data_IF_586655959115
#
_entry.id   IF_586655959115
#
_cell.length_a   1.000
_cell.length_b   1.000
_cell.length_c   1.000
_cell.angle_alpha   90.00
_cell.angle_beta   90.00
_cell.angle_gamma   90.00
#
_symmetry.space_group_name_H-M   'P 1'
#
loop_
_entity.id
_entity.type
_entity.pdbx_description
1 polymer ?
#
# COMPACT_ATOMS: atom_id res chain seq x y z
N UNK A 1 -22.61 -4.94 -7.48
CA UNK A 1 -21.16 -5.68 -7.20
C UNK A 1 -20.24 -4.92 -6.95
N UNK A 2 -19.37 -5.27 -5.76
CA UNK A 2 -18.31 -5.06 -4.97
C UNK A 2 -17.48 -4.41 -6.29
N UNK A 3 -17.00 -3.08 -6.62
CA UNK A 3 -16.03 -3.20 -7.48
C UNK A 3 -14.66 -3.99 -7.44
N UNK A 4 -13.45 -4.85 -7.72
CA UNK A 4 -12.61 -5.56 -7.48
C UNK A 4 -11.37 -4.36 -7.36
N UNK A 5 -10.68 -4.53 -6.36
CA UNK A 5 -9.61 -3.69 -6.22
C UNK A 5 -9.71 -2.20 -5.15
N UNK A 6 -10.50 -2.56 -4.16
CA UNK A 6 -10.35 -1.79 -2.86
C UNK A 6 -9.82 -2.58 -1.83
N UNK A 7 -8.61 -2.61 -2.13
CA UNK A 7 -7.99 -3.33 -0.55
C UNK A 7 -7.92 -1.75 0.63
N UNK A 8 -8.30 -2.74 1.45
CA UNK A 8 -8.53 -1.86 2.80
C UNK A 8 -7.87 -2.28 3.70
N UNK A 9 -6.82 -3.26 3.58
CA UNK A 9 -6.25 -4.28 4.66
C UNK A 9 -5.09 -4.72 3.88
N UNK A 10 -4.38 -5.13 4.91
CA UNK A 10 -3.04 -6.04 4.48
C UNK A 10 -3.61 -7.29 4.85
N UNK A 11 -3.43 -8.25 3.95
CA UNK A 11 -3.84 -9.95 4.48
C UNK A 11 -3.09 -10.54 4.83
N UNK A 12 -3.52 -11.46 6.08
CA UNK A 12 -3.27 -12.41 6.90
C UNK A 12 -2.13 -13.20 6.45
N UNK A 13 -1.59 -13.60 6.96
CA UNK A 13 -0.34 -14.62 6.40
C UNK A 13 -1.19 -15.76 6.16
N UNK A 14 -1.18 -15.99 4.39
CA UNK A 14 -1.99 -17.12 3.77
C UNK A 14 -1.55 -18.92 4.13
N UNK A 15 -0.31 -18.51 4.87
CA UNK A 15 -0.16 -20.14 4.95
C UNK A 15 0.37 -19.91 6.65
N UNK A 16 0.21 -21.45 7.09
CA UNK A 16 0.33 -21.68 8.67
C UNK A 16 2.15 -21.35 8.77
N UNK A 17 2.40 -20.73 9.80
CA UNK A 17 3.78 -20.73 9.99
C UNK A 17 4.31 -21.63 10.92
N UNK A 18 5.53 -22.56 10.50
CA UNK A 18 6.08 -23.87 11.41
C UNK A 18 7.34 -23.24 11.71
N UNK A 19 7.60 -23.40 13.30
CA UNK A 19 9.38 -23.00 13.81
C UNK A 19 9.25 -24.51 13.50
N UNK A 20 11.20 -24.75 12.75
CA UNK A 20 11.94 -26.02 13.20
C UNK A 20 12.94 -25.76 14.19
N UNK A 21 13.53 -26.21 15.09
CA UNK A 21 14.78 -26.24 15.84
C UNK A 21 15.98 -27.10 14.64
N UNK A 22 16.09 -26.67 14.19
CA UNK A 22 17.10 -26.37 12.95
C UNK A 22 17.45 -25.02 12.53
N UNK A 23 19.05 -24.94 12.21
CA UNK A 23 19.65 -24.20 12.34
C UNK A 23 19.07 -23.15 10.58
N UNK A 24 18.91 -21.79 10.73
CA UNK A 24 18.83 -20.76 9.88
C UNK A 24 19.48 -20.63 8.82
N UNK A 25 19.31 -21.22 7.54
CA UNK A 25 20.12 -21.09 6.29
C UNK A 25 19.84 -19.40 5.93
N UNK A 26 19.08 -18.84 6.11
CA UNK A 26 19.38 -17.10 5.96
C UNK A 26 19.73 -15.88 7.05
N UNK A 27 19.70 -16.42 7.91
CA UNK A 27 20.60 -15.67 9.33
C UNK A 27 21.54 -16.73 10.51
N UNK A 28 23.08 -16.27 10.29
CA UNK A 28 23.99 -16.48 10.92
C UNK A 28 23.60 -16.99 12.22
N UNK A 29 24.07 -18.21 12.83
CA UNK A 29 23.77 -18.30 14.58
C UNK A 29 22.35 -18.04 15.07
N UNK A 30 21.70 -18.47 13.50
CA UNK A 30 19.73 -18.23 14.13
C UNK A 30 19.89 -20.48 14.83
N UNK A 31 19.46 -20.93 15.61
CA UNK A 31 19.47 -22.05 16.04
C UNK A 31 18.09 -22.90 15.18
N UNK A 32 16.87 -21.85 15.02
CA UNK A 32 15.61 -22.75 14.36
C UNK A 32 15.56 -21.78 13.29
N UNK A 33 14.45 -22.28 12.32
CA UNK A 33 14.21 -21.66 11.32
C UNK A 33 12.37 -21.58 11.35
N UNK A 34 12.05 -21.03 10.42
CA UNK A 34 10.93 -20.41 10.39
C UNK A 34 10.01 -20.53 8.90
N UNK A 35 9.17 -21.53 8.60
CA UNK A 35 8.90 -21.76 7.01
C UNK A 35 7.35 -21.50 7.25
N UNK A 36 6.66 -21.29 6.20
CA UNK A 36 5.56 -21.24 5.53
C UNK A 36 5.45 -22.37 5.23
N UNK A 37 4.09 -23.15 5.24
CA UNK A 37 3.61 -24.70 5.65
C UNK A 37 2.71 -24.07 3.70
N UNK A 38 2.35 -25.96 3.78
CA UNK A 38 1.95 -25.96 2.60
C UNK A 38 0.01 -25.53 3.30
N UNK A 39 -0.17 -25.78 4.37
CA UNK A 39 -1.57 -25.47 5.13
C UNK A 39 -2.06 -23.79 5.09
N UNK A 40 -3.28 -23.78 4.51
CA UNK A 40 -3.87 -22.75 4.80
C UNK A 40 -4.21 -22.28 6.28
N UNK A 41 -3.62 -20.76 6.30
CA UNK A 41 -4.48 -20.35 7.74
C UNK A 41 -5.47 -20.07 8.00
N UNK A 42 -6.24 -20.14 9.02
CA UNK A 42 -7.65 -19.84 9.10
C UNK A 42 -7.98 -18.75 8.95
N UNK A 43 -7.29 -17.49 9.10
CA UNK A 43 -7.58 -16.26 8.89
C UNK A 43 -7.72 -15.98 7.26
N UNK A 44 -6.92 -17.34 6.96
CA UNK A 44 -6.67 -16.95 5.17
C UNK A 44 -8.22 -16.94 4.51
N UNK A 45 -8.75 -19.03 4.97
CA UNK A 45 -10.27 -19.20 4.83
C UNK A 45 -11.31 -18.33 4.70
N UNK A 46 -10.71 -17.59 6.41
CA UNK A 46 -11.85 -16.21 6.33
C UNK A 46 -12.26 -15.19 5.83
N UNK A 47 -10.97 -15.08 5.46
CA UNK A 47 -11.12 -14.02 3.97
C UNK A 47 -11.38 -14.39 2.60
N UNK A 48 -11.96 -15.60 2.44
CA UNK A 48 -12.14 -16.27 1.27
C UNK A 48 -11.16 -16.16 0.16
N UNK A 49 -9.75 -16.85 0.72
CA UNK A 49 -8.63 -17.31 -0.22
C UNK A 49 -8.66 -17.56 -1.46
N UNK A 50 -9.76 -18.75 -1.21
CA UNK A 50 -9.98 -19.37 -2.32
C UNK A 50 -10.94 -18.96 -3.79
N UNK A 51 -11.51 -17.99 -3.44
CA UNK A 51 -12.20 -16.65 -4.32
C UNK A 51 -11.59 -15.38 -4.78
N UNK A 52 -10.20 -15.51 -3.91
CA UNK A 52 -8.98 -14.44 -3.81
C UNK A 52 -8.43 -13.77 -5.76
N UNK A 53 -8.07 -12.95 -6.00
CA UNK A 53 -7.43 -13.08 -7.38
C UNK A 53 -5.86 -12.74 -7.32
N UNK A 54 -5.35 -13.15 -7.45
CA UNK A 54 -3.66 -13.23 -7.22
C UNK A 54 -3.22 -11.90 -8.34
N UNK A 55 -3.27 -11.17 -8.19
CA UNK A 55 -2.14 -10.07 -8.51
C UNK A 55 -0.69 -10.06 -8.11
N UNK A 56 0.03 -8.93 -9.15
CA UNK A 56 1.57 -8.48 -9.00
C UNK A 56 1.37 -7.61 -7.89
N UNK A 57 2.77 -8.42 -6.95
CA UNK A 57 2.51 -7.25 -5.88
C UNK A 57 3.89 -6.23 -6.26
N UNK A 58 3.43 -5.22 -6.54
CA UNK A 58 3.75 -3.66 -6.91
C UNK A 58 4.60 -3.17 -5.42
N UNK A 59 5.83 -3.07 -5.29
CA UNK A 59 6.52 -2.48 -4.00
C UNK A 59 6.44 -0.65 -4.53
N UNK A 60 5.17 -0.22 -4.05
CA UNK A 60 5.25 0.91 -4.18
C UNK A 60 4.77 1.87 -2.95
N UNK A 61 3.88 2.60 -2.95
CA UNK A 61 3.23 3.34 -1.97
C UNK A 61 1.93 3.19 -1.97
N UNK A 62 0.40 3.01 -1.23
CA UNK A 62 -0.41 2.38 -1.32
C UNK A 62 -1.39 3.99 -1.49
N UNK A 63 -2.41 3.96 -1.64
CA UNK A 63 -3.18 5.35 -2.15
C UNK A 63 -4.31 4.85 -2.34
N UNK A 64 -5.96 5.46 -2.20
CA UNK A 64 -6.96 5.57 -2.36
C UNK A 64 -7.45 6.50 -3.48
N UNK A 65 -8.55 6.52 -3.45
CA UNK A 65 -9.25 7.49 -4.20
C UNK A 65 -10.67 7.40 -3.63
N UNK A 66 -10.91 8.47 -3.33
CA UNK A 66 -12.32 8.96 -2.61
C UNK A 66 -12.75 10.32 -2.51
N UNK A 67 -13.79 10.38 -2.10
CA UNK A 67 -14.47 12.31 -2.20
C UNK A 67 -13.88 12.94 -1.47
N UNK A 68 -12.89 13.78 -1.55
CA UNK A 68 -12.77 14.53 -0.46
C UNK A 68 -13.66 16.44 -0.80
N UNK A 69 -14.22 17.14 -0.04
CA UNK A 69 -14.70 18.31 -0.23
C UNK A 69 -15.69 18.48 -1.15
N UNK A 70 -16.52 17.00 -1.95
CA UNK A 70 -17.39 16.70 -2.20
C UNK A 70 -16.41 16.24 -3.79
N UNK A 71 -15.47 16.49 -4.02
CA UNK A 71 -15.23 15.92 -5.63
C UNK A 71 -14.13 14.51 -5.29
N UNK A 72 -13.90 13.94 -6.31
CA UNK A 72 -13.11 12.83 -6.28
C UNK A 72 -11.37 13.18 -5.81
N UNK A 73 -10.60 12.84 -5.22
CA UNK A 73 -9.10 13.16 -4.78
C UNK A 73 -8.61 12.04 -4.96
N UNK A 74 -7.13 12.19 -4.57
CA UNK A 74 -5.89 11.21 -4.12
C UNK A 74 -5.81 11.19 -2.37
N UNK A 75 -5.73 10.48 -2.09
CA UNK A 75 -5.35 9.83 -0.32
C UNK A 75 -4.28 9.34 -0.12
N UNK A 76 -3.22 9.43 0.31
CA UNK A 76 -1.98 8.88 0.81
C UNK A 76 -2.71 7.85 1.98
N UNK A 77 -1.79 6.90 2.20
CA UNK A 77 -2.11 6.20 3.37
C UNK A 77 -1.23 6.64 4.41
N UNK A 78 -2.10 6.58 5.79
CA UNK A 78 -1.77 7.12 6.93
C UNK A 78 -1.96 6.35 8.32
N UNK A 79 -1.40 5.05 8.70
CA UNK A 79 -1.93 4.49 9.46
C UNK A 79 -1.71 5.36 10.90
N UNK A 80 -2.63 4.98 12.05
CA UNK A 80 -3.06 5.47 13.19
C UNK A 80 -2.30 5.00 13.89
N UNK A 81 -0.81 5.62 14.48
CA UNK A 81 0.22 4.12 15.10
C UNK A 81 0.34 4.65 16.78
N UNK A 82 0.55 3.66 18.08
CA UNK A 82 0.25 4.09 19.12
C UNK A 82 1.31 5.20 19.53
N UNK A 83 1.21 5.60 20.50
CA UNK A 83 2.37 6.55 21.42
C UNK A 83 3.11 5.69 21.77
N UNK A 84 4.63 5.91 22.21
CA UNK A 84 5.61 5.61 22.63
C UNK A 84 5.04 5.05 24.21
N UNK A 85 4.19 5.05 25.17
CA UNK A 85 4.01 4.47 25.78
C UNK A 85 3.21 3.62 26.12
N UNK A 86 2.06 3.39 24.93
CA UNK A 86 1.25 2.49 24.26
C UNK A 86 2.05 0.98 24.09
N UNK A 87 3.12 1.49 23.17
CA UNK A 87 3.75 0.72 22.46
C UNK A 87 4.89 -0.17 22.99
N UNK A 88 5.60 0.73 24.01
CA UNK A 88 6.17 0.06 25.07
C UNK A 88 5.38 -1.46 25.76
N UNK A 89 3.79 -1.07 26.26
CA UNK A 89 3.16 -1.62 26.94
C UNK A 89 2.35 -2.70 26.41
N UNK A 90 2.28 -2.27 24.83
CA UNK A 90 1.70 -3.72 23.82
C UNK A 90 3.41 -4.64 23.62
N UNK A 91 4.38 -3.88 23.61
CA UNK A 91 5.52 -5.54 23.68
C UNK A 91 6.15 -5.75 24.44
N UNK A 92 5.55 -5.12 25.95
CA UNK A 92 5.84 -6.14 27.18
C UNK A 92 4.53 -7.15 27.41
N UNK A 93 3.48 -6.61 27.03
CA UNK A 93 2.68 -8.16 26.88
C UNK A 93 2.61 -9.05 26.14
N UNK A 94 3.13 -8.55 24.61
CA UNK A 94 3.63 -9.84 23.92
C UNK A 94 4.72 -10.61 24.19
N UNK A 95 5.48 -10.07 25.20
CA UNK A 95 6.48 -10.56 26.10
C UNK A 95 6.44 -11.31 26.92
N UNK A 96 5.20 -10.92 27.91
CA UNK A 96 4.85 -11.84 28.91
C UNK A 96 4.32 -13.18 28.17
N UNK A 97 4.07 -13.23 27.55
CA UNK A 97 3.32 -15.12 27.16
C UNK A 97 2.78 -16.07 27.80
N UNK A 98 1.93 -15.13 28.77
CA UNK A 98 1.40 -16.22 30.35
C UNK A 98 -0.10 -15.57 30.21
N UNK A 99 -0.76 -14.26 29.61
CA UNK A 99 -1.80 -14.04 29.82
C UNK A 99 -3.10 -14.31 28.93
N UNK A 100 -3.95 -15.53 29.73
CA UNK A 100 -5.29 -16.08 28.83
C UNK A 100 -6.46 -14.20 28.48
N UNK A 101 -5.84 -13.00 28.91
CA UNK A 101 -6.17 -12.10 28.81
C UNK A 101 -6.28 -11.02 27.26
N UNK A 102 -6.80 -10.73 26.56
CA UNK A 102 -6.36 -9.61 25.46
C UNK A 102 -6.07 -8.48 25.86
N UNK A 103 -4.86 -8.03 25.21
CA UNK A 103 -4.52 -6.51 25.23
C UNK A 103 -5.68 -5.31 24.85
N UNK A 104 -6.05 -4.85 26.17
CA UNK A 104 -7.36 -3.60 25.64
C UNK A 104 -6.49 -2.74 25.34
N UNK A 105 -6.86 -1.97 24.12
CA UNK A 105 -6.44 -0.60 23.45
C UNK A 105 -7.41 0.47 24.07
N UNK A 106 -7.19 1.50 24.50
CA UNK A 106 -7.72 2.94 24.91
C UNK A 106 -7.29 3.74 23.48
N UNK A 107 -8.20 3.73 22.95
CA UNK A 107 -8.44 4.26 21.32
C UNK A 107 -7.83 6.03 21.15
N UNK A 108 -8.60 6.26 22.49
CA UNK A 108 -8.56 8.03 22.95
C UNK A 108 -7.37 8.28 23.23
N UNK A 109 -6.31 7.25 24.19
CA UNK A 109 -4.98 7.37 24.95
C UNK A 109 -3.73 6.94 24.20
N UNK A 110 -4.05 5.61 24.03
CA UNK A 110 -3.05 5.15 23.46
C UNK A 110 -2.31 5.58 21.98
N UNK A 111 -3.23 6.15 21.21
CA UNK A 111 -2.48 6.64 19.80
C UNK A 111 -2.02 7.85 19.58
N UNK A 112 -1.15 8.20 18.88
CA UNK A 112 -0.80 9.36 18.07
C UNK A 112 -2.38 10.07 17.36
N UNK A 113 -1.86 11.50 17.34
CA UNK A 113 -3.26 12.33 17.02
C UNK A 113 -3.29 12.30 15.38
N UNK A 114 -4.28 12.26 14.46
CA UNK A 114 -4.51 12.32 13.55
C UNK A 114 -4.97 13.55 12.85
N UNK A 115 -4.79 13.88 11.71
CA UNK A 115 -5.68 15.20 10.99
C UNK A 115 -6.96 14.92 11.30
N UNK A 116 -7.92 16.04 10.76
CA UNK A 116 -9.47 16.22 11.17
C UNK A 116 -9.97 14.94 9.54
N UNK A 117 -8.66 15.56 8.38
CA UNK A 117 -9.33 14.86 7.59
C UNK A 117 -9.09 13.58 7.36
N UNK A 118 -8.32 12.72 8.49
CA UNK A 118 -7.98 11.69 8.21
C UNK A 118 -9.25 10.45 8.59
N UNK A 119 -9.71 9.53 7.67
CA UNK A 119 -10.67 8.74 7.72
C UNK A 119 -9.83 7.19 7.89
N UNK A 120 -10.58 5.85 8.79
CA UNK A 120 -10.21 5.00 8.78
C UNK A 120 -10.54 4.05 7.34
N UNK A 121 -9.63 3.19 7.21
CA UNK A 121 -9.89 2.40 6.27
C UNK A 121 -11.18 1.44 6.51
N UNK A 122 -12.16 1.36 5.11
CA UNK A 122 -13.89 0.81 4.98
C UNK A 122 -13.56 -0.59 5.85
N UNK A 123 -13.09 -1.41 5.48
CA UNK A 123 -13.16 -2.57 6.71
C UNK A 123 -12.54 -3.32 8.22
N UNK A 124 -11.80 -1.84 8.90
CA UNK A 124 -11.63 -1.56 9.89
C UNK A 124 -13.27 -2.25 11.01
N UNK A 125 -12.82 -3.16 11.84
CA UNK A 125 -13.52 -3.69 12.62
C UNK A 125 -13.91 -2.01 13.66
N UNK A 126 -14.86 -1.91 14.51
CA UNK A 126 -15.36 -0.73 14.83
C UNK A 126 -16.16 -1.07 16.18
N UNK A 127 -15.80 -0.60 17.17
CA UNK A 127 -16.55 -0.76 18.92
C UNK A 127 -16.89 0.49 18.99
N UNK A 128 -17.92 0.86 19.17
CA UNK A 128 -18.85 2.15 19.62
C UNK A 128 -18.74 3.22 18.69
N UNK A 129 -18.33 2.92 17.36
CA UNK A 129 -18.13 4.01 16.13
C UNK A 129 -16.26 4.23 16.29
N UNK A 130 -15.67 3.81 17.32
CA UNK A 130 -14.06 3.91 17.25
C UNK A 130 -13.68 2.88 16.74
N UNK A 131 -12.62 2.90 15.42
CA UNK A 131 -11.82 2.78 14.67
C UNK A 131 -10.93 1.40 15.17
N UNK A 132 -11.30 0.18 15.33
CA UNK A 132 -9.82 -1.09 16.59
C UNK A 132 -8.24 -0.91 15.42
N UNK A 133 -7.70 -1.19 16.19
CA UNK A 133 -6.44 -1.44 15.70
C UNK A 133 -6.11 -2.73 15.26
N UNK A 134 -5.20 -3.15 14.31
CA UNK A 134 -4.95 -4.95 14.13
C UNK A 134 -4.09 -5.28 15.07
N UNK A 135 -4.10 -6.44 14.80
CA UNK A 135 -2.97 -7.50 15.14
C UNK A 135 -1.39 -6.85 16.06
N UNK A 136 -0.90 -5.72 15.10
CA UNK A 136 0.14 -5.06 15.37
C UNK A 136 0.20 -3.51 16.11
N UNK A 137 -1.46 -3.05 16.54
CA UNK A 137 -1.46 -2.32 17.48
C UNK A 137 -1.93 -0.73 15.87
N UNK A 138 -1.61 -1.05 14.90
CA UNK A 138 -2.12 0.15 13.90
C UNK A 138 -3.71 0.02 13.37
N UNK A 139 -3.73 1.30 13.14
CA UNK A 139 -5.12 1.37 12.86
C UNK A 139 -4.72 2.52 11.65
N UNK A 140 -5.30 1.26 10.53
CA UNK A 140 -5.15 1.60 9.01
C UNK A 140 -5.75 3.01 8.78
N UNK A 141 -5.35 3.59 7.80
CA UNK A 141 -6.36 4.75 6.94
C UNK A 141 -5.55 6.15 5.90
N UNK A 142 -6.53 6.90 5.86
CA UNK A 142 -5.88 7.30 4.38
C UNK A 142 -5.76 9.09 4.68
N UNK A 143 -5.35 10.33 4.13
CA UNK A 143 -5.10 11.37 4.50
C UNK A 143 -4.75 11.77 2.76
N UNK A 144 -5.92 13.08 2.51
CA UNK A 144 -6.20 13.43 1.14
C UNK A 144 -4.72 14.22 1.27
N UNK A 145 -4.38 13.82 -0.78
CA UNK A 145 -2.93 14.44 -0.81
C UNK A 145 -2.71 15.53 -1.28
N UNK A 146 -2.00 16.95 -0.58
CA UNK A 146 -1.82 17.89 -0.51
C UNK A 146 -0.59 18.27 -1.69
N UNK A 147 -1.08 19.12 -2.50
CA UNK A 147 -0.53 19.47 -3.72
C UNK A 147 0.69 20.14 -4.04
N UNK A 148 1.23 20.67 -2.71
CA UNK A 148 2.24 21.51 -2.14
C UNK A 148 3.19 20.64 -0.96
N UNK A 149 3.12 19.55 -0.79
CA UNK A 149 3.39 18.87 0.17
C UNK A 149 4.56 17.76 -0.06
N UNK A 150 5.95 18.13 0.93
CA UNK A 150 6.96 17.70 0.18
C UNK A 150 6.80 15.70 0.60
N UNK A 151 6.01 15.99 1.76
CA UNK A 151 5.89 14.28 1.83
C UNK A 151 4.54 13.60 0.80
N UNK A 152 4.08 14.41 0.01
CA UNK A 152 3.04 13.44 -0.77
C UNK A 152 3.93 13.98 -2.17
N UNK A 153 4.99 14.25 -2.14
CA UNK A 153 5.24 15.03 -3.85
C UNK A 153 5.76 13.90 -4.80
N UNK A 154 5.42 12.34 -4.31
CA UNK A 154 5.51 11.23 -5.53
C UNK A 154 3.70 11.23 -5.75
N UNK A 155 3.18 11.21 -5.00
CA UNK A 155 1.26 11.20 -4.96
C UNK A 155 0.87 12.12 -5.74
N UNK A 156 1.19 13.33 -5.60
CA UNK A 156 0.80 14.75 -6.76
C UNK A 156 1.45 14.79 -8.20
N UNK A 157 2.37 14.19 -8.46
CA UNK A 157 3.07 13.86 -9.65
C UNK A 157 2.18 12.99 -10.70
N UNK A 158 0.91 11.89 -9.80
CA UNK A 158 0.66 11.31 -11.17
C UNK A 158 -1.05 11.92 -10.65
N UNK A 159 -1.42 12.93 -9.89
CA UNK A 159 -2.93 13.70 -10.20
C UNK A 159 -2.66 14.86 -10.70
N UNK A 160 -3.59 15.15 -11.23
CA UNK A 160 -3.95 16.71 -11.82
C UNK A 160 -5.08 17.15 -11.28
N UNK A 161 -5.39 17.78 -10.58
CA UNK A 161 -6.66 18.02 -9.85
C UNK A 161 -7.38 19.45 -10.08
N UNK A 162 -6.80 20.00 -11.27
CA UNK A 162 -7.42 20.90 -12.22
C UNK A 162 -8.12 20.77 -13.32
N UNK A 163 -8.03 19.18 -13.57
CA UNK A 163 -8.28 18.25 -14.96
C UNK A 163 -9.03 17.02 -14.45
N UNK A 164 -8.92 16.96 -13.00
CA UNK A 164 -9.62 16.01 -12.58
C UNK A 164 -8.89 14.09 -12.90
N UNK A 165 -7.77 14.65 -13.41
CA UNK A 165 -7.12 13.28 -14.15
C UNK A 165 -5.99 12.78 -13.19
N UNK A 166 -5.96 11.10 -13.32
CA UNK A 166 -4.73 10.66 -12.38
C UNK A 166 -4.20 10.26 -13.93
N UNK A 167 -2.68 9.68 -13.98
CA UNK A 167 -2.02 8.69 -14.34
C UNK A 167 -1.87 7.14 -13.55
N UNK A 168 -2.22 6.10 -14.75
CA UNK A 168 -2.33 5.07 -14.54
C UNK A 168 -1.74 3.89 -15.28
N UNK A 169 -1.04 3.09 -15.41
CA UNK A 169 -0.40 2.11 -15.47
C UNK A 169 -1.12 0.78 -16.00
N UNK A 170 -1.52 0.29 -16.71
CA UNK A 170 -2.69 -0.29 -17.33
C UNK A 170 -2.00 -1.49 -18.86
N UNK A 171 -2.72 -2.26 -18.91
CA UNK A 171 -2.35 -3.18 -19.90
C UNK A 171 -2.39 -2.58 -21.33
N UNK A 172 -2.06 -2.58 -22.77
CA UNK A 172 -2.20 -2.18 -23.61
C UNK A 172 -3.73 -2.91 -24.69
N UNK A 173 -4.56 -2.21 -24.75
CA UNK A 173 -5.77 -3.55 -25.05
C UNK A 173 -5.25 -4.41 -26.37
N UNK A 174 -4.61 -4.06 -27.03
CA UNK A 174 -4.30 -5.11 -27.98
C UNK A 174 -3.21 -5.83 -28.01
N UNK A 175 -2.26 -5.21 -27.31
CA UNK A 175 -0.75 -5.89 -26.78
C UNK A 175 -1.20 -6.39 -25.10
N UNK A 176 -1.40 -7.64 -25.08
CA UNK A 176 -0.98 -7.86 -23.33
C UNK A 176 0.06 -7.69 -22.88
N UNK A 177 1.23 -7.98 -23.59
CA UNK A 177 2.78 -7.99 -23.12
C UNK A 177 3.27 -6.23 -23.02
N UNK A 178 2.43 -5.63 -23.24
CA UNK A 178 2.98 -4.40 -23.29
C UNK A 178 1.72 -3.43 -22.34
N UNK A 179 2.70 -2.23 -21.59
CA UNK A 179 1.94 -1.91 -20.16
C UNK A 179 2.19 -0.19 -20.62
N UNK A 180 1.38 0.39 -20.63
CA UNK A 180 1.08 1.98 -20.91
C UNK A 180 0.66 2.74 -19.97
N UNK A 181 0.84 3.67 -19.78
CA UNK A 181 0.26 4.91 -19.05
C UNK A 181 -0.27 5.56 -19.96
N UNK A 182 -1.73 5.90 -19.09
CA UNK A 182 -2.95 5.98 -19.33
C UNK A 182 -3.27 7.48 -18.42
N UNK A 183 -3.96 8.32 -18.85
CA UNK A 183 -4.63 9.14 -18.34
C UNK A 183 -6.20 8.53 -18.09
N UNK A 184 -6.78 8.98 -17.03
CA UNK A 184 -8.44 8.61 -16.76
C UNK A 184 -8.78 9.09 -15.50
N UNK A 185 -9.83 9.57 -15.85
CA UNK A 185 -10.72 10.48 -14.92
C UNK A 185 -10.62 9.63 -13.61
N UNK A 186 -10.58 10.87 -12.18
CA UNK A 186 -10.28 10.06 -10.39
C UNK A 186 -11.73 9.65 -10.79
N UNK A 187 -12.89 10.29 -11.03
CA UNK A 187 -14.04 9.45 -10.88
C UNK A 187 -14.34 8.30 -11.09
N UNK A 188 -13.75 7.74 -12.66
CA UNK A 188 -12.98 6.21 -13.06
C UNK A 188 -12.83 5.28 -11.49
N UNK A 189 -11.95 6.37 -10.82
CA UNK A 189 -11.13 5.52 -10.03
C UNK A 189 -11.58 5.41 -8.29
N UNK A 190 -13.03 6.03 -8.49
CA UNK A 190 -13.35 6.31 -6.95
C UNK A 190 -13.75 4.79 -6.08
N UNK A 191 -13.54 4.96 -5.12
CA UNK A 191 -13.14 3.43 -4.02
C UNK A 191 -12.40 2.51 -4.02
N UNK A 192 -11.45 2.78 -5.18
CA UNK A 192 -10.16 2.01 -5.91
C UNK A 192 -8.76 2.53 -4.76
N UNK A 193 -8.67 1.10 -4.17
CA UNK A 193 -6.98 1.10 -4.08
C UNK A 193 -5.90 1.25 -4.94
N UNK A 194 -5.36 1.85 -4.94
CA UNK A 194 -4.00 2.28 -5.73
C UNK A 194 -2.45 2.02 -5.41
N UNK A 195 -1.67 1.66 -6.60
CA UNK A 195 -0.13 1.88 -5.81
C UNK A 195 0.74 2.30 -6.62
N UNK A 196 1.28 3.60 -5.98
CA UNK A 196 2.05 4.49 -6.72
C UNK A 196 3.13 3.49 -6.99
N UNK A 197 4.12 3.44 -8.35
CA UNK A 197 4.90 3.03 -8.21
C UNK A 197 6.10 4.24 -8.61
N UNK A 198 7.28 4.31 -7.55
CA UNK A 198 8.18 5.73 -7.98
C UNK A 198 8.66 5.19 -9.55
N UNK A 199 9.56 6.61 -9.67
CA UNK A 199 10.35 6.68 -11.06
C UNK A 199 11.59 5.70 -10.80
N UNK A 200 11.81 5.24 -10.10
CA UNK A 200 13.22 4.09 -9.92
C UNK A 200 11.66 2.85 -8.87
N UNK A 201 11.58 2.25 -10.69
CA UNK A 201 11.11 0.97 -10.19
C UNK A 201 12.08 -0.21 -9.84
N UNK A 202 12.66 0.07 -8.35
CA UNK A 202 13.30 -1.31 -7.72
C UNK A 202 12.51 -2.36 -7.75
N UNK A 203 12.48 -2.64 -8.78
CA UNK A 203 11.90 -4.37 -9.08
C UNK A 203 12.93 -4.93 -7.95
N UNK A 204 12.69 -5.15 -6.66
CA UNK A 204 13.56 -6.04 -5.68
C UNK A 204 13.14 -7.08 -6.24
N UNK A 205 14.33 -8.26 -6.92
CA UNK A 205 13.92 -9.60 -7.37
C UNK A 205 14.30 -9.88 -5.97
N UNK A 206 13.12 -10.74 -5.33
CA UNK A 206 13.15 -12.10 -4.56
C UNK A 206 13.75 -13.12 -5.68
N UNK A 207 15.30 -13.14 -6.04
CA UNK A 207 15.89 -13.99 -6.60
C UNK A 207 17.09 -13.52 -6.86
N UNK A 208 18.28 -14.47 -7.00
CA UNK A 208 19.59 -13.91 -6.78
C UNK A 208 20.37 -13.44 -8.58
N UNK A 209 20.55 -12.50 -7.97
CA UNK A 209 21.91 -11.70 -9.38
C UNK A 209 22.84 -12.65 -9.61
N UNK A 210 23.06 -12.22 -11.35
CA UNK A 210 23.87 -11.28 -11.65
C UNK A 210 23.87 -10.60 -12.73
N UNK A 211 24.82 -9.90 -13.89
CA UNK A 211 25.20 -8.41 -13.74
C UNK A 211 25.20 -7.39 -14.46
N UNK A 212 23.99 -7.03 -14.88
CA UNK A 212 24.00 -6.29 -16.52
C UNK A 212 23.01 -5.22 -16.27
N UNK A 213 22.69 -4.26 -14.84
CA UNK A 213 21.80 -3.19 -15.00
C UNK A 213 22.44 -1.92 -15.04
N UNK A 214 23.74 -1.63 -15.58
CA UNK A 214 24.14 -0.83 -15.51
C UNK A 214 23.87 0.05 -17.20
N UNK A 215 23.20 -0.05 -17.98
CA UNK A 215 23.00 0.39 -19.39
C UNK A 215 21.49 1.11 -19.71
N UNK A 216 21.02 1.00 -18.07
CA UNK A 216 19.44 2.04 -17.94
C UNK A 216 19.45 3.18 -17.58
N UNK A 217 21.14 3.84 -17.09
CA UNK A 217 20.72 5.13 -16.60
C UNK A 217 21.20 5.93 -17.77
N UNK A 218 20.82 5.95 -18.37
CA UNK A 218 21.05 7.32 -19.76
C UNK A 218 20.11 8.42 -19.31
N UNK A 219 20.70 9.76 -18.73
CA UNK A 219 20.04 10.46 -18.86
C UNK A 219 19.40 11.08 -20.19
N UNK A 220 20.07 10.83 -21.58
CA UNK A 220 19.43 10.98 -22.59
C UNK A 220 17.69 10.77 -22.87
N UNK A 221 17.72 9.85 -22.29
CA UNK A 221 16.37 9.62 -22.26
C UNK A 221 15.13 10.17 -21.93
N UNK A 222 15.77 10.89 -20.23
CA UNK A 222 14.40 11.80 -20.21
C UNK A 222 14.01 12.94 -20.46
N UNK A 223 14.96 13.66 -21.16
CA UNK A 223 14.96 14.70 -22.11
C UNK A 223 13.51 14.68 -23.11
N UNK A 224 13.36 13.45 -23.81
CA UNK A 224 12.10 13.14 -24.85
C UNK A 224 10.86 13.26 -24.42
N UNK A 225 10.35 12.86 -22.58
CA UNK A 225 9.10 13.36 -22.11
C UNK A 225 9.25 14.48 -22.00
N UNK A 226 9.80 15.49 -21.39
CA UNK A 226 9.46 16.65 -21.99
C UNK A 226 8.97 17.75 -23.38
N UNK A 227 9.49 17.17 -24.54
CA UNK A 227 8.94 17.42 -25.37
C UNK A 227 7.49 17.21 -26.15
N UNK A 228 7.37 15.96 -25.75
CA UNK A 228 5.89 15.36 -26.45
C UNK A 228 4.82 16.22 -25.92
N UNK A 229 5.01 16.86 -24.91
CA UNK A 229 3.43 17.85 -24.13
C UNK A 229 3.63 19.24 -25.09
N UNK A 230 4.23 19.55 -25.51
CA UNK A 230 4.70 20.89 -25.77
C UNK A 230 4.70 21.47 -27.56
N UNK A 231 4.43 19.98 -28.15
CA UNK A 231 3.94 20.16 -29.81
C UNK A 231 2.97 19.62 -30.85
N UNK A 232 1.90 20.34 -30.25
CA UNK A 232 0.43 20.22 -30.71
C UNK A 232 -0.62 21.81 -30.65
N UNK A 233 0.08 22.73 -31.31
CA UNK A 233 -0.39 24.43 -31.57
C UNK A 233 0.68 25.19 -31.43
N UNK A 234 1.05 25.90 -33.05
CA UNK A 234 1.57 27.07 -33.36
C UNK A 234 1.91 26.47 -34.99
N UNK A 235 0.98 27.58 -35.30
CA UNK A 235 1.62 27.85 -36.62
C UNK A 235 1.53 26.81 -38.24
N UNK A 236 0.27 27.50 -39.40
CA UNK A 236 -0.05 28.79 -39.99
C UNK A 236 -1.19 28.42 -41.16
N UNK A 237 -1.95 29.19 -41.40
CA UNK A 237 -2.14 29.44 -43.04
C UNK A 237 -3.20 28.87 -43.46
#
# INVERSE_FOLDING_TARGET
MRRLGSVQRKMPCVFVTEVKEEPSTKREHQPFKVLATETLSHKALDADIHNAIPTEKVDGTCCYVTNYKGQPYLWARLDRKPNKLAEKRFKNFLHSKQNSKEFFWNVEEDFKPVPECWIPAKEIEQINGNPMPDENGHIPGWVPVEKNSKQHCWHSSVVDYESEIALVLRHHPDDPGLLEISAVPLSDLLEQTLELIGTNINGNPYGPSPPSWFMLADPRYLYEFKTSYYQHESEQI
#
